data_IF_150622776780
#
_entry.id   IF_150622776780
#
_cell.length_a   1.000
_cell.length_b   1.000
_cell.length_c   1.000
_cell.angle_alpha   90.00
_cell.angle_beta   90.00
_cell.angle_gamma   90.00
#
_symmetry.space_group_name_H-M   'P 1'
#
loop_
_entity.id
_entity.type
_entity.pdbx_description
1 polymer ?
#
# COMPACT_ATOMS: atom_id res chain seq x y z
N UNK A 1 -50.69 55.91 27.80
CA UNK A 1 -51.91 55.07 28.28
C UNK A 1 -51.45 53.99 28.64
N UNK A 2 -50.02 52.74 28.40
CA UNK A 2 -50.33 51.73 29.08
C UNK A 2 -49.11 52.24 30.31
N UNK A 3 -48.52 53.22 30.29
CA UNK A 3 -48.12 53.44 31.49
C UNK A 3 -48.98 54.20 32.76
N UNK A 4 -50.17 54.58 32.93
CA UNK A 4 -51.27 55.16 33.23
C UNK A 4 -51.66 53.39 34.37
N UNK A 5 -51.90 52.77 33.72
CA UNK A 5 -52.50 51.69 33.66
C UNK A 5 -51.68 50.76 34.50
N UNK A 6 -50.13 50.52 34.88
CA UNK A 6 -49.54 50.04 35.57
C UNK A 6 -49.51 50.67 36.59
N UNK A 7 -49.63 52.07 37.01
CA UNK A 7 -49.52 52.50 38.40
C UNK A 7 -50.40 52.57 39.03
N UNK A 8 -51.81 52.00 38.55
CA UNK A 8 -52.66 51.47 39.01
C UNK A 8 -52.72 49.97 39.82
N UNK A 9 -51.99 49.02 39.02
CA UNK A 9 -52.09 47.82 39.77
C UNK A 9 -50.81 47.81 40.59
N UNK A 10 -50.04 48.58 41.11
CA UNK A 10 -49.20 48.65 41.83
C UNK A 10 -47.49 48.03 41.56
N UNK A 11 -47.46 48.35 40.14
CA UNK A 11 -46.14 48.39 39.84
C UNK A 11 -45.47 49.33 39.55
N UNK A 12 -44.91 49.99 39.67
CA UNK A 12 -43.83 50.85 39.84
C UNK A 12 -42.84 50.34 38.34
N UNK A 13 -43.42 50.79 37.24
CA UNK A 13 -42.25 50.37 35.57
C UNK A 13 -41.05 50.79 35.55
N UNK A 14 -40.45 51.91 36.72
CA UNK A 14 -39.33 52.03 36.92
C UNK A 14 -38.50 51.10 37.86
N UNK A 15 -38.95 50.72 38.78
CA UNK A 15 -38.40 49.96 39.55
C UNK A 15 -38.55 48.44 39.75
N UNK A 16 -39.21 48.03 39.48
CA UNK A 16 -39.73 46.86 39.15
C UNK A 16 -38.97 46.09 38.39
N UNK A 17 -37.62 46.05 37.88
CA UNK A 17 -36.39 45.36 36.92
C UNK A 17 -36.12 43.84 37.46
N UNK A 18 -36.75 43.00 36.71
CA UNK A 18 -36.75 41.63 37.38
C UNK A 18 -35.12 41.47 37.23
N UNK A 19 -34.49 40.89 38.47
CA UNK A 19 -32.89 40.74 39.13
C UNK A 19 -33.06 39.27 39.02
N UNK A 20 -31.67 38.92 38.59
CA UNK A 20 -31.44 37.32 38.59
C UNK A 20 -30.82 36.82 39.84
N UNK A 21 -30.70 35.45 39.87
CA UNK A 21 -30.59 35.11 41.69
C UNK A 21 -29.26 35.70 42.31
N UNK A 22 -28.34 36.35 41.47
CA UNK A 22 -27.26 36.92 42.16
C UNK A 22 -27.49 38.51 42.33
N UNK A 23 -29.14 39.05 42.17
CA UNK A 23 -29.46 40.73 42.24
C UNK A 23 -29.16 41.44 41.22
N UNK A 24 -28.45 41.02 40.34
CA UNK A 24 -28.18 41.78 38.87
C UNK A 24 -29.00 42.16 37.98
N UNK A 25 -29.89 43.48 37.76
CA UNK A 25 -30.79 43.41 37.14
C UNK A 25 -30.96 43.59 35.58
N UNK A 26 -31.71 42.78 34.97
CA UNK A 26 -31.90 42.33 33.56
C UNK A 26 -31.90 43.89 33.06
N UNK A 27 -31.91 43.66 31.39
CA UNK A 27 -32.13 44.48 30.39
C UNK A 27 -33.48 44.92 30.26
N UNK A 28 -33.90 46.16 30.61
CA UNK A 28 -35.20 46.97 30.56
C UNK A 28 -35.98 46.31 28.91
N UNK A 29 -34.88 46.07 27.87
CA UNK A 29 -35.84 46.28 26.62
C UNK A 29 -35.35 44.28 26.05
N UNK A 30 -36.08 43.87 25.57
CA UNK A 30 -36.07 42.27 25.14
C UNK A 30 -35.64 43.34 23.43
N UNK A 31 -34.47 42.58 22.99
CA UNK A 31 -34.54 42.85 21.41
C UNK A 31 -34.60 41.10 20.39
N UNK A 32 -35.03 41.45 19.61
CA UNK A 32 -35.43 40.13 18.68
C UNK A 32 -34.03 39.44 18.67
N UNK A 33 -34.08 37.92 18.90
CA UNK A 33 -32.85 37.74 18.08
C UNK A 33 -32.97 35.90 17.57
N UNK A 34 -32.27 35.95 16.81
CA UNK A 34 -32.37 34.63 15.30
C UNK A 34 -32.52 33.66 15.97
N UNK A 35 -33.60 32.32 15.25
CA UNK A 35 -34.13 31.43 15.34
C UNK A 35 -35.37 31.14 16.51
N UNK A 36 -36.16 32.18 16.84
CA UNK A 36 -37.39 32.33 17.57
C UNK A 36 -37.00 32.18 18.76
N UNK A 37 -36.16 31.59 19.34
CA UNK A 37 -35.78 32.28 21.02
C UNK A 37 -35.32 33.83 21.63
N UNK A 38 -35.60 33.66 22.71
CA UNK A 38 -36.07 34.89 23.50
C UNK A 38 -34.91 34.71 24.55
N UNK A 39 -33.73 35.19 24.30
CA UNK A 39 -32.79 35.26 26.30
C UNK A 39 -33.18 37.14 26.81
N UNK A 40 -33.44 36.95 27.92
CA UNK A 40 -33.37 38.04 28.56
C UNK A 40 -32.06 38.03 29.58
N UNK A 41 -31.04 38.86 29.23
CA UNK A 41 -29.74 38.50 29.60
C UNK A 41 -29.58 40.15 30.73
N UNK A 42 -28.82 40.07 31.82
CA UNK A 42 -28.29 40.87 32.47
C UNK A 42 -27.52 42.17 31.82
N UNK A 43 -27.94 43.01 32.33
CA UNK A 43 -27.32 43.89 31.81
C UNK A 43 -25.68 44.37 31.52
N UNK A 44 -25.18 44.49 30.51
CA UNK A 44 -23.96 44.07 30.30
C UNK A 44 -23.48 42.73 29.95
N UNK A 45 -24.19 41.59 29.92
CA UNK A 45 -23.79 40.73 29.40
C UNK A 45 -23.90 39.96 27.95
N UNK A 46 -23.23 39.14 27.34
CA UNK A 46 -23.35 38.48 26.21
C UNK A 46 -23.59 37.19 25.77
N UNK A 47 -24.34 36.56 25.58
CA UNK A 47 -24.29 34.88 24.90
C UNK A 47 -23.38 35.13 24.15
N UNK A 48 -21.78 34.07 23.87
CA UNK A 48 -21.01 33.53 23.32
C UNK A 48 -21.55 32.36 22.61
N UNK A 49 -22.05 31.82 21.99
CA UNK A 49 -22.15 30.55 21.74
C UNK A 49 -20.70 29.71 21.24
N UNK A 50 -20.48 29.02 22.38
CA UNK A 50 -19.19 28.10 22.26
C UNK A 50 -19.36 26.63 20.72
N UNK A 51 -18.87 27.13 19.93
CA UNK A 51 -18.79 26.71 19.13
C UNK A 51 -17.87 25.03 18.99
N UNK A 52 -18.53 23.90 18.54
CA UNK A 52 -17.90 22.92 18.92
C UNK A 52 -16.47 22.66 17.42
N UNK A 53 -15.59 23.49 17.72
CA UNK A 53 -14.32 23.48 16.40
C UNK A 53 -13.80 21.79 16.55
N UNK A 54 -14.04 21.16 17.09
CA UNK A 54 -13.77 19.91 16.60
C UNK A 54 -14.02 18.95 15.56
N UNK A 55 -15.03 19.07 15.02
CA UNK A 55 -15.39 18.53 13.98
C UNK A 55 -14.81 19.13 12.15
N UNK A 56 -14.00 20.23 12.50
CA UNK A 56 -13.28 20.77 11.30
C UNK A 56 -11.95 20.39 11.41
N UNK A 57 -11.23 19.66 12.16
CA UNK A 57 -9.82 19.59 12.26
C UNK A 57 -9.60 17.78 12.02
N UNK A 58 -10.83 17.36 12.31
CA UNK A 58 -10.71 15.84 12.28
C UNK A 58 -10.40 14.87 11.07
N UNK A 59 -10.34 15.54 10.22
CA UNK A 59 -9.69 15.28 9.07
C UNK A 59 -8.27 15.12 9.07
N UNK A 60 -7.60 16.37 8.90
CA UNK A 60 -5.98 16.25 9.89
C UNK A 60 -5.29 15.78 10.42
N UNK A 61 -6.09 15.39 11.56
CA UNK A 61 -6.16 14.89 12.97
C UNK A 61 -5.48 13.48 12.58
N UNK A 62 -6.85 12.62 12.30
CA UNK A 62 -6.61 11.32 11.55
C UNK A 62 -5.67 10.72 10.59
N UNK A 63 -5.37 11.61 9.30
CA UNK A 63 -4.43 11.49 8.19
C UNK A 63 -2.86 11.87 8.57
N UNK A 64 -2.66 12.58 9.50
CA UNK A 64 -1.49 12.73 10.12
C UNK A 64 -1.31 11.27 11.21
N UNK A 65 -2.00 10.97 12.02
CA UNK A 65 -2.38 9.62 12.46
C UNK A 65 -2.02 8.42 12.00
N UNK A 66 -2.88 8.75 10.61
CA UNK A 66 -2.44 7.49 9.93
C UNK A 66 -1.46 6.95 9.45
N UNK A 67 -1.02 8.45 8.51
CA UNK A 67 0.46 8.12 8.21
C UNK A 67 1.37 7.71 9.25
N UNK A 68 2.14 8.45 10.24
CA UNK A 68 2.84 7.97 11.42
C UNK A 68 2.69 6.29 11.73
N UNK A 69 1.57 5.66 12.01
CA UNK A 69 0.94 4.76 11.86
C UNK A 69 1.39 3.22 10.24
N UNK A 70 1.64 4.08 9.29
CA UNK A 70 1.60 3.33 8.05
C UNK A 70 3.59 3.69 7.70
N UNK A 71 4.05 4.80 8.03
CA UNK A 71 5.62 4.52 8.39
C UNK A 71 6.13 4.14 8.95
N UNK A 72 5.23 3.69 10.47
CA UNK A 72 5.80 2.74 11.66
C UNK A 72 5.67 1.55 11.03
N UNK A 73 4.58 1.04 10.77
CA UNK A 73 4.49 -0.41 10.22
C UNK A 73 5.80 -0.29 8.18
N UNK A 74 6.13 0.65 7.89
CA UNK A 74 6.73 0.78 6.52
C UNK A 74 5.97 0.53 5.88
N UNK A 75 4.51 0.69 5.42
CA UNK A 75 3.96 0.82 4.11
C UNK A 75 3.69 2.27 3.60
N UNK A 76 3.88 2.59 2.41
CA UNK A 76 3.68 4.06 2.13
C UNK A 76 2.39 4.60 2.41
N UNK A 77 1.99 5.82 2.18
CA UNK A 77 0.34 6.33 3.08
C UNK A 77 -0.41 5.76 1.50
N UNK A 78 0.40 6.21 0.31
CA UNK A 78 -0.44 6.22 -0.84
C UNK A 78 -1.44 4.55 -0.94
N UNK A 79 0.27 3.92 -0.70
CA UNK A 79 -0.18 2.16 -1.15
C UNK A 79 -1.46 1.95 0.01
N UNK A 80 -1.33 2.21 1.39
CA UNK A 80 -2.11 2.11 2.15
C UNK A 80 -3.42 2.27 2.10
N UNK A 81 -3.75 3.41 1.74
CA UNK A 81 -5.14 4.43 1.43
C UNK A 81 -5.72 4.16 0.07
N UNK A 82 -4.98 3.84 -0.97
CA UNK A 82 -5.08 3.09 -1.93
C UNK A 82 -5.02 4.76 -2.79
N UNK A 83 -4.65 5.66 -2.30
CA UNK A 83 -4.75 7.12 -3.00
C UNK A 83 -3.48 7.11 -3.62
N UNK A 84 -4.05 7.64 -5.57
CA UNK A 84 -3.05 7.62 -6.07
C UNK A 84 -3.04 9.08 -7.05
N UNK A 85 -3.38 9.84 -6.55
CA UNK A 85 -3.86 11.32 -6.78
C UNK A 85 -2.37 12.32 -6.76
N UNK A 86 -1.71 11.44 -6.67
CA UNK A 86 -0.15 12.22 -6.95
C UNK A 86 0.69 12.21 -8.53
N UNK A 87 1.47 12.91 -9.12
CA UNK A 87 1.95 12.43 -10.19
C UNK A 87 2.31 11.11 -10.47
N UNK A 88 2.68 10.74 -11.66
CA UNK A 88 2.96 9.03 -11.76
C UNK A 88 4.40 8.75 -11.34
N UNK A 89 5.40 10.10 -11.20
CA UNK A 89 6.91 9.42 -10.80
C UNK A 89 6.22 9.12 -9.03
N UNK A 90 5.92 10.27 -8.33
CA UNK A 90 5.52 9.77 -7.16
C UNK A 90 4.92 8.43 -6.94
N UNK A 91 3.43 8.24 -7.41
CA UNK A 91 3.23 7.08 -7.19
C UNK A 91 3.66 5.84 -7.72
N UNK A 92 4.97 5.90 -8.59
CA UNK A 92 5.60 5.08 -8.87
C UNK A 92 7.05 4.84 -7.81
N UNK A 93 7.59 5.83 -7.37
CA UNK A 93 8.84 6.06 -6.32
C UNK A 93 8.06 5.38 -4.96
N UNK A 94 6.56 5.21 -4.52
CA UNK A 94 6.11 4.91 -3.79
C UNK A 94 5.90 3.11 -3.93
N UNK A 95 5.32 2.97 -4.78
CA UNK A 95 5.43 1.19 -5.43
C UNK A 95 6.49 0.79 -5.07
N UNK A 96 7.84 1.70 -5.49
CA UNK A 96 8.76 1.18 -5.47
C UNK A 96 9.49 0.80 -4.19
N UNK A 97 9.54 1.84 -3.33
CA UNK A 97 9.42 2.06 -1.87
C UNK A 97 9.19 0.40 -1.25
N UNK A 98 7.81 0.41 -1.80
CA UNK A 98 6.83 -0.50 -1.04
C UNK A 98 7.63 -2.29 -1.30
N UNK A 99 8.04 -2.35 -2.57
CA UNK A 99 8.27 -3.54 -2.98
C UNK A 99 9.59 -3.71 -2.62
N UNK A 100 10.29 -2.36 -2.27
CA UNK A 100 11.62 -2.97 -1.54
C UNK A 100 11.50 -3.83 0.33
N UNK A 101 10.54 -3.03 0.56
CA UNK A 101 10.29 -3.29 2.17
C UNK A 101 9.56 -5.32 2.25
N UNK A 102 8.75 -5.45 1.21
CA UNK A 102 8.13 -6.90 0.86
C UNK A 102 9.12 -7.39 0.76
N UNK A 103 10.35 -6.80 -0.42
CA UNK A 103 11.26 -8.14 -0.15
C UNK A 103 12.12 -8.66 0.37
N UNK A 104 12.75 -7.64 1.45
CA UNK A 104 13.05 -7.58 2.98
C UNK A 104 12.64 -8.69 3.74
N UNK A 105 11.11 -8.18 3.61
CA UNK A 105 10.70 -9.04 4.81
C UNK A 105 9.88 -10.59 4.59
N UNK A 106 10.25 -11.10 3.07
CA UNK A 106 10.36 -11.87 2.47
C UNK A 106 11.66 -12.64 2.67
N UNK A 107 12.39 -12.47 2.59
CA UNK A 107 13.82 -12.76 2.13
C UNK A 107 14.24 -13.43 4.08
N UNK A 108 13.55 -11.74 5.23
CA UNK A 108 13.93 -12.64 6.65
C UNK A 108 13.05 -13.76 6.41
N UNK A 109 11.48 -14.05 5.80
CA UNK A 109 10.78 -14.86 6.67
C UNK A 109 11.17 -16.14 5.51
N UNK A 110 11.81 -16.00 4.50
CA UNK A 110 12.48 -17.32 3.70
C UNK A 110 13.80 -17.72 4.89
N UNK A 111 14.38 -17.21 4.98
CA UNK A 111 15.51 -17.65 6.09
C UNK A 111 15.29 -18.22 7.05
N UNK A 112 13.74 -17.57 8.17
CA UNK A 112 13.56 -17.77 9.18
C UNK A 112 12.58 -19.10 9.22
N UNK A 113 11.91 -19.18 8.22
CA UNK A 113 10.47 -20.27 8.21
C UNK A 113 11.09 -20.96 7.09
N UNK A 114 11.11 -20.84 5.87
CA UNK A 114 11.15 -21.38 4.66
C UNK A 114 12.03 -22.41 4.16
N UNK A 115 13.16 -21.98 4.30
CA UNK A 115 14.39 -22.56 4.52
C UNK A 115 14.98 -23.90 5.63
N UNK A 116 14.38 -23.58 6.49
CA UNK A 116 14.56 -24.53 7.43
C UNK A 116 13.83 -25.70 7.41
N UNK A 117 12.33 -25.60 6.95
CA UNK A 117 11.68 -26.29 6.01
C UNK A 117 12.12 -27.23 5.60
N UNK A 118 12.58 -26.71 4.51
CA UNK A 118 12.78 -27.27 3.11
C UNK A 118 14.22 -28.00 3.62
N UNK A 119 15.06 -27.88 4.15
CA UNK A 119 16.02 -28.77 4.92
C UNK A 119 15.64 -29.62 5.78
N UNK A 120 15.43 -29.72 6.03
CA UNK A 120 14.82 -30.39 6.94
C UNK A 120 14.01 -31.50 6.38
N UNK A 121 13.48 -31.20 5.20
CA UNK A 121 12.35 -32.09 4.34
C UNK A 121 13.23 -32.86 3.24
N UNK A 122 14.29 -32.14 2.48
CA UNK A 122 15.42 -32.82 1.80
C UNK A 122 16.16 -33.50 2.72
N UNK A 123 16.96 -33.50 3.61
CA UNK A 123 17.42 -34.51 4.70
C UNK A 123 16.98 -35.35 4.91
N UNK A 124 15.44 -35.13 5.29
CA UNK A 124 14.73 -36.31 5.68
C UNK A 124 14.35 -37.36 4.49
N UNK A 125 14.26 -37.04 3.53
CA UNK A 125 13.54 -37.94 2.42
C UNK A 125 15.05 -38.22 1.45
N UNK A 126 16.46 -37.84 1.20
CA UNK A 126 17.96 -38.36 1.34
C UNK A 126 18.14 -39.13 2.28
N UNK A 127 17.54 -38.97 3.18
CA UNK A 127 17.63 -40.56 4.58
C UNK A 127 16.63 -41.59 4.25
N UNK A 128 15.64 -41.44 3.81
CA UNK A 128 14.52 -42.32 3.71
C UNK A 128 15.24 -43.34 2.10
N UNK A 129 16.01 -42.37 1.76
CA UNK A 129 16.21 -43.12 0.35
C UNK A 129 15.71 -42.64 -1.26
N UNK A 130 14.40 -41.93 -1.07
CA UNK A 130 13.51 -41.44 -1.84
C UNK A 130 14.22 -40.57 -3.06
N UNK A 131 15.54 -39.87 -2.00
CA UNK A 131 15.89 -39.00 -2.87
C UNK A 131 17.54 -39.28 -3.25
N UNK A 132 18.03 -39.39 -4.03
CA UNK A 132 19.59 -39.90 -4.28
C UNK A 132 20.68 -39.16 -4.45
N UNK A 133 21.34 -37.96 -3.26
CA UNK A 133 22.37 -37.43 -3.36
C UNK A 133 23.46 -37.89 -2.87
N UNK A 134 24.09 -38.82 -3.00
CA UNK A 134 25.26 -39.78 -2.25
C UNK A 134 26.01 -38.89 -1.50
N UNK A 135 26.62 -37.87 -2.70
CA UNK A 135 27.77 -36.57 -2.76
C UNK A 135 27.05 -35.80 -1.62
N UNK A 136 25.81 -35.26 -1.49
CA UNK A 136 25.26 -34.48 -0.13
C UNK A 136 25.47 -34.95 1.08
N UNK A 137 24.96 -36.20 1.26
CA UNK A 137 25.37 -36.93 2.66
C UNK A 137 26.35 -37.42 3.04
N UNK A 138 27.60 -37.94 2.45
CA UNK A 138 28.95 -37.05 2.44
C UNK A 138 29.38 -36.52 2.57
N UNK A 139 29.30 -34.93 2.10
CA UNK A 139 29.25 -33.60 2.37
C UNK A 139 28.88 -33.29 3.65
N UNK A 140 27.88 -33.83 3.67
CA UNK A 140 27.43 -33.54 4.89
C UNK A 140 27.72 -34.14 6.34
N UNK A 141 28.57 -35.37 6.94
CA UNK A 141 29.19 -36.03 7.07
C UNK A 141 30.70 -35.46 7.22
N UNK A 142 31.11 -35.17 6.33
CA UNK A 142 32.25 -34.35 6.27
C UNK A 142 32.56 -32.96 6.84
N UNK A 143 31.66 -32.60 7.03
CA UNK A 143 31.50 -31.01 7.34
C UNK A 143 31.84 -30.04 6.39
N UNK A 144 31.32 -30.27 4.95
CA UNK A 144 31.49 -29.50 3.70
C UNK A 144 30.54 -28.55 3.31
N UNK A 145 30.70 -27.51 4.27
CA UNK A 145 29.55 -26.72 4.03
C UNK A 145 29.02 -26.48 2.70
N UNK A 146 30.23 -25.38 2.08
CA UNK A 146 30.12 -25.54 0.95
C UNK A 146 29.52 -26.40 -0.44
N UNK A 147 29.62 -27.66 -0.33
CA UNK A 147 28.70 -28.23 -0.85
C UNK A 147 27.41 -28.31 -0.72
N UNK A 148 27.10 -28.66 0.72
CA UNK A 148 25.81 -28.87 1.42
C UNK A 148 25.15 -27.41 1.03
N UNK A 149 25.55 -26.27 1.06
CA UNK A 149 25.03 -25.14 0.50
C UNK A 149 24.47 -25.41 -0.72
N UNK A 150 25.64 -25.16 -1.91
CA UNK A 150 25.19 -25.74 -3.32
C UNK A 150 24.14 -26.43 -3.83
N UNK A 151 24.08 -27.91 -2.63
CA UNK A 151 22.74 -28.82 -2.97
C UNK A 151 21.62 -27.80 -2.48
N UNK A 152 21.62 -27.56 -1.25
CA UNK A 152 20.38 -26.73 -1.00
C UNK A 152 20.24 -25.24 -1.40
N UNK A 153 20.60 -24.63 -2.19
CA UNK A 153 20.18 -23.66 -2.23
C UNK A 153 18.74 -23.63 -3.39
N UNK A 154 17.65 -22.87 -2.26
CA UNK A 154 16.89 -23.19 -3.14
C UNK A 154 15.87 -21.73 -3.44
N UNK A 155 15.37 -21.16 -3.57
CA UNK A 155 14.78 -19.83 -4.19
C UNK A 155 12.98 -19.65 -3.93
N UNK A 156 12.68 -18.93 -2.57
CA UNK A 156 11.39 -18.50 -2.45
C UNK A 156 10.46 -17.63 -3.38
N UNK A 157 9.85 -18.03 -4.20
CA UNK A 157 9.51 -16.87 -5.20
C UNK A 157 8.55 -16.50 -4.99
N UNK A 158 7.64 -15.40 -4.42
CA UNK A 158 6.29 -14.64 -4.30
C UNK A 158 5.49 -14.09 -5.29
N UNK A 159 4.78 -13.93 -5.35
CA UNK A 159 3.92 -12.83 -6.23
C UNK A 159 4.65 -11.86 -6.57
N UNK A 160 5.01 -11.76 -7.51
CA UNK A 160 5.72 -10.00 -8.25
C UNK A 160 4.95 -8.95 -7.81
N UNK A 161 5.38 -7.93 -7.34
CA UNK A 161 4.94 -6.11 -7.41
C UNK A 161 4.48 -6.28 -8.82
N UNK A 162 3.45 -5.57 -9.14
CA UNK A 162 3.02 -4.75 -10.99
C UNK A 162 4.32 -3.95 -11.30
N UNK A 163 4.76 -4.06 -12.07
CA UNK A 163 5.39 -3.11 -12.93
C UNK A 163 4.51 -2.09 -13.68
N UNK A 164 4.67 -0.94 -13.33
CA UNK A 164 3.85 -0.03 -14.00
C UNK A 164 4.29 0.02 -15.49
N UNK A 165 5.18 0.04 -15.90
CA UNK A 165 5.69 -0.27 -17.44
C UNK A 165 7.36 -0.81 -17.67
N UNK A 166 6.68 -2.31 -18.01
CA UNK A 166 8.26 -3.15 -18.16
C UNK A 166 8.85 -3.14 -19.09
N UNK A 167 8.34 -2.51 -19.99
CA UNK A 167 8.74 -2.14 -21.51
C UNK A 167 9.88 -1.28 -21.23
N UNK A 168 9.76 -0.05 -20.38
CA UNK A 168 10.51 0.96 -20.14
C UNK A 168 12.13 0.70 -19.23
N UNK A 169 11.75 0.00 -18.30
CA UNK A 169 12.60 -0.92 -17.64
C UNK A 169 13.68 -1.09 -18.13
N UNK A 170 13.17 -2.59 -19.25
CA UNK A 170 14.19 -2.63 -19.98
C UNK A 170 14.76 -2.32 -20.71
N UNK A 171 14.06 -1.63 -21.67
CA UNK A 171 14.65 -0.74 -22.24
C UNK A 171 15.67 0.36 -21.64
N UNK A 172 15.08 0.93 -20.81
CA UNK A 172 16.41 1.68 -19.87
C UNK A 172 17.70 0.91 -19.23
N UNK A 173 17.38 -0.37 -19.13
CA UNK A 173 18.93 -1.10 -18.80
C UNK A 173 19.23 -1.90 -20.25
N UNK A 174 19.09 -2.15 -21.04
CA UNK A 174 19.26 -1.96 -22.39
C UNK A 174 20.12 -0.75 -22.92
N UNK A 175 19.85 0.08 -22.78
CA UNK A 175 20.32 1.37 -23.06
C UNK A 175 21.70 1.81 -22.39
N UNK A 176 21.83 1.16 -20.87
CA UNK A 176 22.64 1.36 -19.96
C UNK A 176 24.15 0.52 -20.10
N UNK A 177 23.89 -0.57 -21.32
CA UNK A 177 24.85 -1.65 -21.67
C UNK A 177 25.29 -1.33 -23.05
N UNK A 178 25.05 -0.01 -23.61
CA UNK A 178 25.37 0.39 -24.90
C UNK A 178 25.45 -0.42 -26.10
N UNK A 179 26.31 -0.34 -27.14
CA UNK A 179 26.20 -0.57 -28.52
C UNK A 179 26.08 -2.56 -27.98
N UNK A 180 27.33 -2.36 -27.54
CA UNK A 180 27.97 -3.59 -27.16
C UNK A 180 26.76 -4.67 -26.41
N UNK A 181 25.78 -4.75 -25.72
CA UNK A 181 24.97 -5.20 -25.39
C UNK A 181 24.32 -5.68 -25.67
N UNK A 182 23.94 -5.06 -27.47
CA UNK A 182 22.36 -4.93 -27.61
C UNK A 182 22.00 -6.08 -28.34
N UNK A 183 23.03 -6.78 -28.65
CA UNK A 183 22.80 -8.66 -28.46
C UNK A 183 22.81 -9.66 -27.24
N UNK A 184 22.85 -8.97 -26.60
CA UNK A 184 23.11 -10.31 -24.92
C UNK A 184 21.64 -9.99 -24.71
N UNK A 185 21.27 -11.59 -24.06
CA UNK A 185 20.38 -11.69 -23.23
C UNK A 185 20.27 -10.85 -21.97
N UNK A 186 19.08 -9.91 -21.41
CA UNK A 186 19.87 -9.87 -20.28
C UNK A 186 19.34 -10.46 -19.40
N UNK A 187 18.21 -11.33 -19.69
CA UNK A 187 18.29 -12.65 -18.63
C UNK A 187 17.74 -14.12 -19.23
N UNK A 188 18.10 -15.01 -18.18
CA UNK A 188 17.77 -16.56 -18.72
C UNK A 188 16.06 -16.67 -18.88
N UNK A 189 15.27 -17.51 -19.88
CA UNK A 189 14.01 -17.85 -19.66
C UNK A 189 13.55 -18.31 -18.37
N UNK A 190 14.52 -19.25 -17.63
CA UNK A 190 14.21 -19.43 -16.18
C UNK A 190 13.90 -18.24 -15.49
N UNK A 191 14.40 -17.29 -15.73
CA UNK A 191 14.63 -15.86 -14.57
C UNK A 191 13.69 -14.87 -15.26
N UNK A 192 13.16 -15.22 -16.40
CA UNK A 192 11.89 -14.16 -16.82
C UNK A 192 10.91 -14.88 -16.29
N UNK A 193 10.59 -16.25 -16.91
CA UNK A 193 9.37 -16.62 -16.40
C UNK A 193 8.94 -16.72 -14.88
N UNK A 194 10.14 -16.74 -14.11
CA UNK A 194 10.02 -16.64 -12.66
C UNK A 194 9.83 -15.33 -12.13
N UNK A 195 10.27 -13.98 -12.64
CA UNK A 195 9.95 -12.84 -12.52
C UNK A 195 8.45 -12.20 -13.19
N UNK A 196 8.27 -13.14 -14.27
CA UNK A 196 6.56 -12.98 -14.33
C UNK A 196 5.48 -13.92 -13.97
N UNK A 197 5.99 -14.67 -12.56
CA UNK A 197 5.03 -15.44 -12.10
C UNK A 197 4.57 -16.40 -12.50
N UNK A 198 5.03 -16.69 -13.93
CA UNK A 198 4.79 -17.83 -14.80
C UNK A 198 4.98 -19.36 -14.44
N UNK A 199 5.85 -19.60 -12.98
CA UNK A 199 5.93 -20.87 -12.55
C UNK A 199 7.26 -21.54 -13.31
N UNK A 200 7.21 -22.99 -13.58
CA UNK A 200 8.23 -23.63 -14.00
C UNK A 200 8.41 -23.33 -16.00
N UNK A 201 9.56 -22.58 -15.90
CA UNK A 201 9.69 -22.43 -17.82
C UNK A 201 9.74 -24.11 -18.09
N UNK A 202 10.71 -24.75 -18.02
CA UNK A 202 10.51 -26.43 -18.51
C UNK A 202 9.37 -26.69 -18.53
N UNK A 203 8.45 -26.95 -17.21
CA UNK A 203 6.99 -27.41 -17.59
C UNK A 203 6.06 -26.88 -18.71
N UNK A 204 6.11 -25.03 -18.84
CA UNK A 204 5.90 -24.07 -19.59
C UNK A 204 6.34 -24.78 -21.17
N UNK A 205 7.07 -24.72 -20.93
CA UNK A 205 7.88 -24.83 -22.52
C UNK A 205 7.54 -26.52 -23.54
N UNK A 206 7.43 -27.53 -22.97
CA UNK A 206 6.86 -28.71 -23.04
C UNK A 206 5.28 -28.53 -23.32
N UNK A 207 4.95 -28.03 -22.20
CA UNK A 207 3.13 -27.58 -22.67
C UNK A 207 2.95 -26.94 -23.94
N UNK A 208 4.05 -26.00 -23.63
CA UNK A 208 3.38 -25.28 -25.19
C UNK A 208 3.85 -26.01 -26.47
N UNK A 209 4.63 -26.99 -27.02
CA UNK A 209 5.24 -27.07 -27.44
C UNK A 209 3.82 -28.58 -27.82
N UNK A 210 3.26 -29.10 -26.79
CA UNK A 210 1.85 -29.70 -27.20
C UNK A 210 0.84 -28.73 -27.55
N UNK A 211 0.53 -27.43 -27.12
CA UNK A 211 -0.71 -26.39 -27.93
C UNK A 211 0.20 -26.36 -28.65
N UNK A 212 1.28 -26.36 -29.36
CA UNK A 212 1.42 -26.18 -31.01
C UNK A 212 0.76 -27.00 -31.88
N UNK A 213 1.22 -28.17 -31.40
CA UNK A 213 0.69 -29.29 -32.48
C UNK A 213 -0.52 -29.38 -32.39
N UNK A 214 -1.95 -29.14 -31.11
CA UNK A 214 -2.92 -29.11 -31.16
C UNK A 214 -3.40 -28.04 -32.11
N UNK A 215 -3.12 -26.56 -32.13
CA UNK A 215 -3.23 -25.67 -32.51
C UNK A 215 -3.34 -25.52 -34.11
N UNK A 216 -2.27 -26.48 -34.74
CA UNK A 216 -2.06 -26.76 -36.02
C UNK A 216 -3.12 -27.98 -36.48
N UNK A 217 -3.93 -28.95 -35.41
CA UNK A 217 -4.84 -29.56 -35.87
C UNK A 217 -6.08 -28.70 -35.75
N UNK A 218 -6.40 -27.98 -35.13
CA UNK A 218 -7.43 -27.23 -34.88
C UNK A 218 -7.55 -26.22 -36.15
N UNK A 219 -6.29 -25.90 -36.83
CA UNK A 219 -6.43 -24.54 -37.70
C UNK A 219 -6.30 -23.45 -37.27
N UNK A 220 -5.98 -23.46 -36.21
CA UNK A 220 -5.64 -21.77 -35.28
C UNK A 220 -4.64 -21.38 -36.11
N UNK A 221 -4.81 -19.98 -36.56
CA UNK A 221 -4.07 -19.35 -37.59
C UNK A 221 -2.67 -18.82 -36.56
N UNK A 222 -1.25 -19.37 -36.92
CA UNK A 222 -0.18 -19.00 -35.69
C UNK A 222 0.60 -18.38 -36.49
N UNK A 223 0.52 -16.92 -35.75
CA UNK A 223 1.64 -16.24 -36.58
C UNK A 223 3.26 -16.23 -37.24
N UNK A 224 3.89 -16.96 -38.38
CA UNK A 224 4.92 -16.93 -38.65
C UNK A 224 5.99 -16.59 -37.39
N UNK A 225 6.74 -17.45 -37.10
CA UNK A 225 7.93 -16.06 -35.81
C UNK A 225 8.65 -15.49 -37.01
N UNK A 226 8.59 -14.31 -36.31
CA UNK A 226 8.95 -12.83 -36.78
C UNK A 226 10.32 -13.35 -38.07
N UNK A 227 10.58 -13.63 -38.71
CA UNK A 227 11.38 -13.30 -39.98
C UNK A 227 11.75 -11.99 -40.03
N UNK A 228 12.64 -11.25 -40.03
CA UNK A 228 13.13 -9.84 -39.59
C UNK A 228 13.16 -9.00 -38.65
N UNK A 229 13.79 -8.53 -37.69
CA UNK A 229 14.02 -7.60 -37.17
C UNK A 229 15.33 -7.00 -38.16
N UNK A 230 15.06 -5.77 -38.63
CA UNK A 230 16.02 -4.81 -39.42
C UNK A 230 17.45 -5.04 -38.99
N UNK A 231 18.53 -5.63 -39.40
CA UNK A 231 20.05 -5.40 -39.01
C UNK A 231 20.06 -3.76 -38.96
N UNK A 232 20.68 -3.46 -37.34
CA UNK A 232 21.15 -1.69 -37.09
C UNK A 232 22.00 -1.94 -38.26
N UNK A 233 21.63 -0.69 -38.86
CA UNK A 233 22.13 -0.04 -40.11
C UNK A 233 23.53 0.18 -39.46
N UNK A 234 24.42 -0.17 -40.49
CA UNK A 234 26.21 0.00 -40.49
C UNK A 234 26.64 1.20 -40.40
#
# INVERSE_FOLDING_TARGET
MIQQLAQISGTDLNNDIPIDDAANALADRVAATTKKQVFNLPKDSTVKAIEAKGQLYFKDFFTVNAHVLFACIGIPPNVAMQIYDSNYSASRAAIKDWEHNLNVRRDDWAEQFEEPIFYFWTFSELIKGTFKAPKLLLSWVKGRSVVVEAYLKARFVGAPVPHIDPYKEVQAEREKLGPMGANLPLTTLEQATENLGGGDSDSNMEQFAVEIEAAKKLKIDMPAPAQNAPNPVQ
#
